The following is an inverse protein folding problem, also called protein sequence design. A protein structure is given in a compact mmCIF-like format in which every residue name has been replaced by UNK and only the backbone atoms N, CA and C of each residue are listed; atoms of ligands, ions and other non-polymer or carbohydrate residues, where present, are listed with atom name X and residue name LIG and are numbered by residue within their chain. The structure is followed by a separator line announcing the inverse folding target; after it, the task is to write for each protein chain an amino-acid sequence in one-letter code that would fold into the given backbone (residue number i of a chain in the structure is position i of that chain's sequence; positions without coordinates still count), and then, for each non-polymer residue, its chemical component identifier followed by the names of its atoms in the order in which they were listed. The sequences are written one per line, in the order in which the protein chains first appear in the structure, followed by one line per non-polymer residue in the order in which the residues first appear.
data_IF_807718876025
#
_entry.id   IF_807718876025
#
_cell.length_a   1.000
_cell.length_b   1.000
_cell.length_c   1.000
_cell.angle_alpha   90.00
_cell.angle_beta   90.00
_cell.angle_gamma   90.00
#
_symmetry.space_group_name_H-M   'P 1'
#
loop_
_entity.id
_entity.type
_entity.pdbx_description
1 polymer ?
#
# COMPACT_ATOMS: atom_id res chain seq x y z
N UNK A 1 -17.41 7.30 0.35
CA UNK A 1 -16.30 5.66 0.61
C UNK A 1 -15.54 5.86 1.50
N UNK A 2 -15.72 5.36 2.44
CA UNK A 2 -15.02 5.21 3.63
C UNK A 2 -13.92 4.59 3.58
N UNK A 3 -12.78 5.19 4.17
CA UNK A 3 -11.35 5.49 4.17
C UNK A 3 -10.94 3.93 4.99
N UNK A 4 -10.53 3.32 4.03
CA UNK A 4 -10.83 1.70 4.07
C UNK A 4 -9.67 0.78 4.93
N UNK A 5 -8.72 1.97 5.26
CA UNK A 5 -7.38 1.58 5.70
C UNK A 5 -7.31 1.20 6.85
N UNK A 6 -6.43 0.26 7.81
CA UNK A 6 -6.04 0.01 8.89
C UNK A 6 -5.06 0.36 9.61
N UNK A 7 -4.37 0.90 10.88
CA UNK A 7 -3.29 0.83 11.27
C UNK A 7 -2.55 -0.60 11.79
N UNK A 8 -1.55 -1.13 11.20
CA UNK A 8 -1.45 -2.14 11.23
C UNK A 8 -1.31 -3.05 10.15
N UNK A 9 -1.95 -2.83 8.67
CA UNK A 9 -2.25 -3.68 7.89
C UNK A 9 -1.07 -3.08 6.46
N UNK A 10 -1.21 -4.21 5.87
CA UNK A 10 -0.14 -4.64 4.57
C UNK A 10 -1.11 -3.27 3.70
N UNK A 11 -0.60 -2.96 2.61
CA UNK A 11 -1.12 -1.74 1.16
C UNK A 11 0.37 -2.22 0.15
N UNK A 12 -0.54 -2.37 -1.11
CA UNK A 12 0.53 -2.39 -2.18
C UNK A 12 0.41 -0.75 -2.55
N UNK A 13 1.18 -0.63 -3.10
CA UNK A 13 1.02 0.81 -3.61
C UNK A 13 0.99 0.22 -5.80
N UNK A 14 -0.14 1.09 -5.84
CA UNK A 14 -0.36 1.17 -7.16
C UNK A 14 0.38 1.98 -8.01
N UNK A 15 0.34 3.11 -7.53
CA UNK A 15 0.80 4.31 -8.43
C UNK A 15 2.13 5.41 -7.58
N UNK A 16 2.90 5.02 -7.75
CA UNK A 16 4.45 5.55 -7.17
C UNK A 16 5.09 6.72 -8.06
N UNK A 17 4.11 7.35 -9.01
CA UNK A 17 4.18 8.30 -10.12
C UNK A 17 4.44 9.59 -9.61
N UNK A 18 5.50 10.43 -9.19
CA UNK A 18 5.28 12.11 -9.32
C UNK A 18 5.35 12.92 -10.85
N UNK A 19 4.63 13.47 -11.24
CA UNK A 19 5.32 14.47 -12.44
C UNK A 19 6.49 14.75 -12.81
N UNK A 20 7.14 15.09 -11.94
CA UNK A 20 8.63 16.08 -11.52
C UNK A 20 9.45 15.29 -10.68
N UNK A 21 9.55 14.34 -9.25
CA UNK A 21 10.28 13.82 -8.63
C UNK A 21 9.74 12.54 -8.18
N UNK A 22 11.41 12.03 -7.34
CA UNK A 22 10.81 10.83 -6.93
C UNK A 22 10.03 10.64 -5.40
N UNK A 23 8.80 10.07 -5.42
CA UNK A 23 7.21 10.66 -3.80
C UNK A 23 8.61 9.14 -3.07
N UNK A 24 9.59 10.20 -2.88
CA UNK A 24 10.53 9.58 -1.19
C UNK A 24 10.68 7.95 -1.14
N UNK A 25 10.97 7.46 -2.25
CA UNK A 25 11.24 6.06 -2.12
C UNK A 25 10.04 5.15 -2.35
N UNK A 26 9.26 5.56 -2.35
CA UNK A 26 8.20 4.89 -2.71
C UNK A 26 7.57 4.04 -4.36
N UNK A 27 7.71 3.08 -4.23
CA UNK A 27 8.07 1.94 -5.62
C UNK A 27 6.75 1.57 -6.00
N UNK A 28 5.98 1.01 -6.97
CA UNK A 28 5.03 0.50 -7.86
C UNK A 28 5.06 -1.04 -7.43
N UNK A 29 4.32 -1.76 -7.43
CA UNK A 29 3.82 -3.02 -6.77
C UNK A 29 4.98 -3.50 -5.28
N UNK A 30 5.45 -2.27 -4.91
CA UNK A 30 6.21 -2.77 -3.29
C UNK A 30 5.15 -2.55 -2.00
N UNK A 31 5.12 -3.16 -1.29
CA UNK A 31 4.07 -3.65 -0.06
C UNK A 31 5.05 -2.93 0.96
N UNK A 32 3.46 -2.07 1.90
CA UNK A 32 4.07 -0.91 2.83
C UNK A 32 3.41 -1.03 4.20
N UNK A 33 3.64 -0.68 5.09
CA UNK A 33 2.93 -1.04 6.58
C UNK A 33 2.48 0.15 7.00
N UNK A 34 1.01 0.67 7.18
CA UNK A 34 0.38 1.66 7.56
C UNK A 34 0.33 1.90 9.31
N UNK A 35 1.28 2.97 9.32
CA UNK A 35 1.57 3.31 11.08
C UNK A 35 0.79 4.34 11.53
N UNK A 36 0.04 4.81 10.48
CA UNK A 36 -0.90 6.00 10.90
C UNK A 36 -1.28 6.59 9.57
N UNK A 37 -2.17 7.91 10.04
CA UNK A 37 -2.67 8.91 9.21
C UNK A 37 -2.61 10.37 9.23
N UNK A 38 -2.59 10.67 8.14
CA UNK A 38 -2.18 12.39 8.20
C UNK A 38 -3.85 13.06 8.69
N UNK A 39 -3.90 13.68 9.85
CA UNK A 39 -5.04 14.38 10.30
C UNK A 39 -6.25 15.03 9.22
N UNK A 40 -5.70 15.50 8.33
CA UNK A 40 -6.54 16.21 7.37
C UNK A 40 -7.08 15.70 6.18
N UNK A 41 -6.32 15.09 5.20
CA UNK A 41 -7.05 14.04 4.25
C UNK A 41 -6.64 12.44 4.65
N UNK A 42 -6.88 12.27 5.61
CA UNK A 42 -6.55 11.06 5.68
C UNK A 42 -5.32 9.78 4.67
N UNK A 43 -4.37 10.67 4.55
CA UNK A 43 -3.18 10.14 4.08
C UNK A 43 -2.44 8.98 4.74
N UNK A 44 -1.76 7.56 3.87
CA UNK A 44 -1.09 7.00 4.61
C UNK A 44 0.07 6.79 5.44
N UNK A 45 0.34 7.26 6.35
CA UNK A 45 1.75 7.04 6.67
C UNK A 45 2.20 5.97 6.91
N UNK A 46 3.59 5.87 5.89
CA UNK A 46 4.41 4.22 5.94
C UNK A 46 5.30 4.28 7.53
N UNK A 47 5.70 2.80 7.38
CA UNK A 47 6.56 2.58 8.35
C UNK A 47 8.20 2.82 7.39
N UNK A 48 8.03 1.85 6.17
CA UNK A 48 9.22 1.78 5.30
C UNK A 48 9.42 2.90 4.81
N UNK A 49 8.97 4.16 4.44
CA UNK A 49 9.16 5.08 3.39
C UNK A 49 8.29 6.32 4.04
N UNK A 50 8.90 7.52 3.98
CA UNK A 50 8.36 8.87 4.34
C UNK A 50 8.23 9.55 3.33
N UNK A 51 7.13 10.32 3.10
CA UNK A 51 7.10 11.74 1.94
C UNK A 51 7.43 12.73 2.23
N UNK A 52 8.74 13.08 1.81
CA UNK A 52 9.57 13.97 1.52
C UNK A 52 8.90 15.87 1.31
N UNK A 53 7.75 15.49 0.65
CA UNK A 53 7.10 16.98 0.66
C UNK A 53 5.61 17.30 1.49
N UNK A 54 5.29 16.43 2.76
CA UNK A 54 4.47 16.07 3.17
C UNK A 54 4.58 16.33 4.66
N UNK A 55 4.08 17.59 5.56
CA UNK A 55 4.30 17.93 6.55
C UNK A 55 3.97 16.70 8.07
N UNK A 56 2.98 15.94 7.45
CA UNK A 56 2.64 14.72 8.18
C UNK A 56 3.60 13.23 7.60
N UNK A 57 4.60 13.36 6.80
CA UNK A 57 4.96 12.33 5.61
C UNK A 57 4.52 11.25 5.14
N UNK A 58 3.21 11.80 4.81
CA UNK A 58 2.13 10.75 4.53
C UNK A 58 2.04 10.62 3.01
N UNK A 59 1.06 9.94 2.44
CA UNK A 59 1.30 9.69 1.08
C UNK A 59 -0.42 9.22 1.17
N UNK A 60 -1.31 9.65 -0.62
CA UNK A 60 -2.49 10.03 -0.69
C UNK A 60 -3.01 8.34 -0.68
N UNK A 61 -3.77 8.01 -0.25
CA UNK A 61 -4.39 6.54 -0.08
C UNK A 61 -4.97 6.10 -1.22
N UNK A 62 -5.25 6.49 -2.43
CA UNK A 62 -5.61 6.75 -3.52
C UNK A 62 -4.44 5.89 -4.21
N UNK A 63 -3.57 5.89 -4.01
CA UNK A 63 -1.91 5.21 -4.50
C UNK A 63 -1.96 3.83 -3.96
N UNK A 64 -2.99 3.47 -3.07
CA UNK A 64 -2.35 2.38 -2.52
C UNK A 64 -3.79 1.08 -2.99
N UNK A 65 -3.48 0.08 -2.58
CA UNK A 65 -4.64 -0.77 -2.81
C UNK A 65 -4.17 -1.90 -1.37
N UNK A 66 -5.55 -2.36 -0.69
CA UNK A 66 -5.37 -3.38 0.28
C UNK A 66 -4.52 -4.82 -0.32
N UNK A 67 -3.70 -5.35 0.52
CA UNK A 67 -3.52 -6.84 0.51
C UNK A 67 -4.66 -7.73 0.52
N UNK A 68 -5.45 -8.42 0.17
CA UNK A 68 -6.48 -9.61 0.10
C UNK A 68 -5.81 -10.70 -0.18
N UNK A 69 -5.03 -11.13 1.24
CA UNK A 69 -4.58 -12.39 1.65
C UNK A 69 -5.59 -13.45 1.57
N UNK A 70 -6.08 -13.58 1.68
CA UNK A 70 -7.70 -14.54 1.10
C UNK A 70 -7.70 -14.99 -0.28
N UNK A 71 -7.53 -13.84 -1.42
CA UNK A 71 -7.46 -13.91 -2.23
C UNK A 71 -5.89 -14.79 -2.71
N UNK A 72 -4.77 -14.69 -2.52
CA UNK A 72 -3.40 -15.28 -2.24
C UNK A 72 -3.84 -16.46 -1.86
N UNK A 73 -4.43 -16.38 -1.21
CA UNK A 73 -4.22 -17.82 -0.31
C UNK A 73 -4.96 -18.46 -1.23
N UNK A 74 -6.34 -18.38 -1.44
CA UNK A 74 -6.65 -19.66 -3.04
C UNK A 74 -6.42 -19.72 -4.27
N UNK A 75 -5.92 -18.58 -4.39
CA UNK A 75 -5.00 -18.63 -5.95
C UNK A 75 -4.01 -19.88 -5.40
N UNK A 76 -3.02 -19.51 -4.47
CA UNK A 76 -2.28 -20.70 -4.66
C UNK A 76 -2.55 -22.00 -4.21
N UNK A 77 -3.42 -22.09 -3.38
CA UNK A 77 -4.24 -23.84 -3.23
C UNK A 77 -4.87 -24.27 -4.56
N UNK A 78 -5.09 -23.60 -5.74
CA UNK A 78 -5.66 -23.63 -6.92
C UNK A 78 -4.29 -24.04 -7.96
N UNK A 79 -3.59 -23.18 -7.33
CA UNK A 79 -2.06 -23.72 -8.39
C UNK A 79 -1.42 -25.06 -7.79
N UNK A 80 -1.32 -25.29 -6.92
CA UNK A 80 -0.75 -26.28 -6.20
C UNK A 80 -1.57 -27.52 -6.72
N UNK A 81 -2.51 -27.26 -6.59
CA UNK A 81 -3.63 -28.66 -7.32
C UNK A 81 -3.77 -28.99 -8.51
N UNK A 82 -3.20 -28.01 -9.27
CA UNK A 82 -2.95 -27.95 -10.79
C UNK A 82 -1.72 -28.61 -11.27
N UNK A 83 -0.77 -28.39 -10.26
CA UNK A 83 0.47 -28.76 -10.85
C UNK A 83 0.94 -29.91 -9.64
N UNK A 84 -0.27 -30.89 -9.34
CA UNK A 84 -0.14 -32.15 -8.71
C UNK A 84 -0.22 -33.62 -9.76
N UNK A 85 0.03 -32.91 -10.46
CA UNK A 85 -0.19 -34.25 -11.92
C UNK A 85 1.12 -34.42 -12.61
#
# INVERSE_FOLDING_TARGET
MENTFEIGEVVVCINARRYWYKLGGLKKDEMYTVVGFNPYDKGLILKEVKSPGSGYNAFAAERFRKVDYEFAKKTIQELDTQHSY
#
